data_IF_800175366469
#
_entry.id   IF_800175366469
#
_cell.length_a   1.000
_cell.length_b   1.000
_cell.length_c   1.000
_cell.angle_alpha   90.00
_cell.angle_beta   90.00
_cell.angle_gamma   90.00
#
_symmetry.space_group_name_H-M   'P 1'
#
loop_
_entity.id
_entity.type
_entity.pdbx_description
1 polymer ?
#
# COMPACT_ATOMS: atom_id res chain seq x y z
N UNK A 1 -27.97 -16.55 -3.55
CA UNK A 1 -27.42 -16.71 -2.47
C UNK A 1 -26.05 -16.18 -2.82
N UNK A 2 -25.18 -14.64 -1.87
CA UNK A 2 -23.97 -14.02 -0.92
C UNK A 2 -23.51 -13.75 -2.49
N UNK A 3 -23.98 -12.51 -2.69
CA UNK A 3 -22.21 -11.55 -3.79
C UNK A 3 -21.80 -10.93 -2.41
N UNK A 4 -21.39 -11.27 -1.85
CA UNK A 4 -20.03 -10.14 -0.64
C UNK A 4 -19.11 -10.45 -0.54
N UNK A 5 -18.33 -11.18 -1.16
CA UNK A 5 -16.63 -11.44 -0.79
C UNK A 5 -15.56 -10.70 -1.55
N UNK A 6 -16.22 -10.19 -2.96
CA UNK A 6 -15.31 -9.35 -3.72
C UNK A 6 -14.59 -8.06 -2.94
N UNK A 7 -14.68 -7.84 -2.24
CA UNK A 7 -13.77 -6.69 -1.38
C UNK A 7 -12.81 -7.20 -0.10
N UNK A 8 -12.69 -8.69 0.21
CA UNK A 8 -11.52 -9.06 0.95
C UNK A 8 -10.44 -9.21 0.68
N UNK A 9 -9.41 -8.59 1.37
CA UNK A 9 -8.17 -9.05 1.23
C UNK A 9 -7.61 -10.63 1.31
N UNK A 10 -6.74 -10.94 0.76
CA UNK A 10 -6.31 -12.20 0.93
C UNK A 10 -4.76 -12.12 0.86
N UNK A 11 -4.35 -12.23 2.26
CA UNK A 11 -2.59 -12.23 2.03
C UNK A 11 -2.33 -13.31 1.28
N UNK A 12 -1.00 -14.05 1.03
CA UNK A 12 -0.34 -14.94 0.72
C UNK A 12 0.38 -15.58 1.85
N UNK A 13 0.30 -15.11 3.07
CA UNK A 13 0.56 -15.10 4.36
C UNK A 13 0.25 -14.08 5.09
N UNK A 14 0.26 -14.55 6.52
CA UNK A 14 0.16 -13.84 7.59
C UNK A 14 0.96 -14.50 8.63
N UNK A 15 2.31 -13.49 8.56
CA UNK A 15 3.43 -14.00 9.98
C UNK A 15 4.38 -12.88 9.25
N UNK A 16 5.47 -13.58 9.81
CA UNK A 16 7.22 -12.56 9.95
C UNK A 16 7.73 -12.98 8.62
N UNK A 17 8.69 -12.93 7.80
CA UNK A 17 9.29 -12.95 7.28
C UNK A 17 11.20 -12.35 7.77
N UNK A 18 11.79 -13.56 8.69
CA UNK A 18 13.13 -13.32 9.28
C UNK A 18 13.70 -13.21 8.56
N UNK A 19 14.36 -13.94 7.71
CA UNK A 19 15.35 -14.25 6.80
C UNK A 19 15.05 -14.86 5.68
N UNK A 20 16.08 -14.86 4.50
CA UNK A 20 15.88 -15.28 3.04
C UNK A 20 15.18 -16.79 2.68
N UNK A 21 15.57 -17.12 3.45
CA UNK A 21 14.93 -18.55 3.02
C UNK A 21 13.51 -18.94 3.76
N UNK A 22 12.78 -18.18 4.24
CA UNK A 22 11.39 -18.04 4.60
C UNK A 22 10.63 -17.62 3.63
N UNK A 23 10.92 -16.23 2.92
CA UNK A 23 10.70 -15.94 1.54
C UNK A 23 10.76 -16.88 -0.05
N UNK A 24 12.08 -17.59 0.70
CA UNK A 24 12.12 -18.70 -0.53
C UNK A 24 11.08 -20.09 -0.31
N UNK A 25 10.79 -20.24 0.82
CA UNK A 25 9.59 -21.14 1.16
C UNK A 25 7.88 -20.62 0.72
N UNK A 26 7.79 -19.05 0.81
CA UNK A 26 6.91 -18.65 0.40
C UNK A 26 6.75 -18.96 -1.26
N UNK A 27 7.38 -18.26 -1.66
CA UNK A 27 8.13 -18.52 -3.13
C UNK A 27 7.50 -20.07 -3.67
N UNK A 28 8.45 -21.03 -3.21
CA UNK A 28 7.77 -22.10 -3.33
C UNK A 28 6.77 -22.52 -3.12
N UNK A 29 5.92 -21.83 -2.43
CA UNK A 29 4.47 -22.54 -2.11
C UNK A 29 3.89 -21.62 -3.06
N UNK A 30 4.10 -20.94 -3.04
CA UNK A 30 3.07 -20.01 -4.35
C UNK A 30 2.89 -20.43 -5.61
N UNK A 31 4.81 -21.25 -6.00
CA UNK A 31 4.84 -21.78 -7.55
C UNK A 31 4.09 -22.96 -7.57
N UNK A 32 3.93 -24.24 -6.33
CA UNK A 32 2.86 -24.86 -6.17
C UNK A 32 1.59 -25.30 -6.03
N UNK A 33 1.33 -23.77 -6.24
CA UNK A 33 -0.34 -23.66 -5.88
C UNK A 33 -1.27 -23.05 -4.71
N UNK A 34 -0.51 -24.02 -3.46
CA UNK A 34 -0.62 -23.75 -2.09
C UNK A 34 -0.92 -23.07 -1.47
N UNK A 35 -0.01 -21.22 -1.67
CA UNK A 35 -0.29 -20.70 -1.13
C UNK A 35 -1.11 -19.16 -2.21
N UNK A 36 -1.94 -18.07 -2.05
CA UNK A 36 -2.59 -17.36 -3.02
C UNK A 36 -1.26 -16.58 -3.33
N UNK A 37 -1.16 -16.11 -4.67
CA UNK A 37 -0.07 -14.77 -5.50
C UNK A 37 -1.23 -13.92 -5.70
N UNK A 38 -0.58 -12.67 -5.28
CA UNK A 38 -1.35 -11.16 -5.43
C UNK A 38 -1.19 -11.46 -7.74
N UNK A 39 -2.51 -11.18 -7.78
CA UNK A 39 -2.76 -11.43 -9.53
C UNK A 39 -2.91 -9.89 -10.06
N UNK A 40 -3.43 -9.17 -9.54
CA UNK A 40 -3.36 -7.40 -9.70
C UNK A 40 -3.11 -6.89 -8.97
N UNK A 41 -3.19 -5.25 -9.44
CA UNK A 41 -3.40 -4.26 -8.12
C UNK A 41 -4.45 -4.23 -6.98
N UNK A 42 -4.39 -4.16 -5.85
CA UNK A 42 -5.36 -3.95 -4.92
C UNK A 42 -6.36 -3.15 -5.11
N UNK A 43 -7.51 -2.99 -4.53
CA UNK A 43 -8.48 -1.74 -4.77
C UNK A 43 -8.44 -1.09 -3.81
N UNK A 44 -8.78 0.08 -3.79
CA UNK A 44 -8.48 0.78 -2.27
C UNK A 44 -9.24 0.32 -0.74
N UNK A 45 -10.25 -0.13 -1.21
CA UNK A 45 -10.47 -0.81 0.06
C UNK A 45 -9.43 -2.73 0.51
N UNK A 46 -9.20 -3.09 -0.27
CA UNK A 46 -8.49 -4.06 -0.21
C UNK A 46 -7.07 -3.41 1.11
N UNK A 47 -6.62 -2.07 0.15
CA UNK A 47 -4.98 -1.61 0.81
C UNK A 47 -5.59 -1.29 1.96
N UNK A 48 -6.56 -0.56 2.72
CA UNK A 48 -7.20 -0.33 3.98
C UNK A 48 -6.74 -1.41 4.96
N UNK A 49 -7.27 -2.47 4.15
CA UNK A 49 -6.80 -4.02 4.79
C UNK A 49 -5.52 -4.86 5.55
N UNK A 50 -4.18 -3.67 4.61
CA UNK A 50 -3.05 -4.10 5.40
C UNK A 50 -2.54 -3.76 6.66
N UNK A 51 -1.79 -4.61 7.26
CA UNK A 51 -1.60 -4.55 8.30
C UNK A 51 -0.60 -5.43 8.89
N UNK A 52 0.18 -5.05 10.14
CA UNK A 52 1.80 -5.93 10.58
C UNK A 52 0.91 -7.69 10.27
N UNK A 53 2.10 -8.07 9.77
CA UNK A 53 1.85 -9.40 9.21
C UNK A 53 1.67 -9.80 8.01
N UNK A 54 0.89 -8.89 7.36
CA UNK A 54 0.83 -9.28 5.99
C UNK A 54 1.46 -9.51 4.91
N UNK A 55 1.80 -10.57 4.06
CA UNK A 55 3.03 -10.71 3.35
C UNK A 55 2.02 -11.46 2.05
N UNK A 56 2.65 -10.66 1.07
CA UNK A 56 2.31 -10.60 -0.49
C UNK A 56 3.26 -10.97 -1.42
N UNK A 57 2.70 -12.51 -2.16
CA UNK A 57 3.71 -12.61 -3.46
C UNK A 57 3.11 -11.89 -5.12
N UNK A 58 3.75 -11.34 -5.16
CA UNK A 58 3.40 -11.59 -7.06
C UNK A 58 4.67 -11.56 -7.64
N UNK A 59 4.13 -12.49 -9.04
CA UNK A 59 5.00 -12.82 -10.36
C UNK A 59 4.16 -10.99 -11.14
N UNK A 60 6.03 -10.47 -11.54
CA UNK A 60 5.35 -9.11 -11.97
C UNK A 60 5.01 -9.54 -13.51
N UNK A 61 5.16 -10.35 -14.15
CA UNK A 61 4.87 -10.84 -15.45
C UNK A 61 3.35 -10.98 -15.76
N UNK A 62 2.84 -11.68 -14.75
CA UNK A 62 1.20 -12.18 -14.60
C UNK A 62 0.34 -11.20 -14.22
N UNK A 63 1.03 -10.47 -12.85
CA UNK A 63 0.08 -9.29 -12.39
C UNK A 63 0.17 -8.35 -13.17
N UNK A 64 1.18 -7.80 -13.48
CA UNK A 64 1.39 -6.56 -14.29
C UNK A 64 1.57 -5.73 -12.77
N UNK A 65 2.54 -6.20 -11.84
CA UNK A 65 2.86 -5.57 -11.01
C UNK A 65 4.60 -5.32 -10.89
N UNK A 66 5.25 -4.17 -11.39
CA UNK A 66 6.68 -3.90 -11.35
C UNK A 66 7.04 -3.73 -9.83
N UNK A 67 6.24 -2.70 -9.59
CA UNK A 67 6.44 -1.86 -8.19
C UNK A 67 5.36 -2.34 -7.16
N UNK A 68 5.13 -2.45 -5.88
CA UNK A 68 4.41 -2.42 -5.00
C UNK A 68 3.68 -1.21 -4.73
N UNK A 69 2.37 -0.80 -4.19
CA UNK A 69 1.81 0.53 -4.08
C UNK A 69 0.71 -0.02 -3.04
N UNK A 70 0.80 0.34 -1.97
CA UNK A 70 -0.50 0.13 -0.87
C UNK A 70 -0.92 1.66 -0.63
N UNK A 71 -0.33 2.56 -0.88
CA UNK A 71 -0.61 4.04 -0.49
C UNK A 71 -0.58 4.77 0.44
N UNK A 72 0.54 4.20 1.59
CA UNK A 72 1.32 4.42 2.53
C UNK A 72 2.14 5.17 2.35
N UNK A 73 2.72 6.21 3.14
CA UNK A 73 3.68 7.32 3.02
C UNK A 73 5.08 6.23 3.64
N UNK A 74 6.22 6.22 3.09
CA UNK A 74 7.47 5.18 3.58
C UNK A 74 8.83 5.93 3.50
N UNK A 75 9.32 5.79 4.29
CA UNK A 75 10.96 6.42 4.35
C UNK A 75 11.40 6.17 2.71
N UNK A 76 12.32 6.37 2.45
CA UNK A 76 13.60 6.04 1.33
C UNK A 76 14.18 4.48 2.06
N UNK A 77 14.36 3.74 1.25
CA UNK A 77 14.96 2.22 1.11
C UNK A 77 16.35 2.33 2.15
N UNK A 78 16.27 1.14 2.72
CA UNK A 78 17.52 1.62 3.93
C UNK A 78 17.63 -0.48 3.38
N UNK A 79 19.14 -0.67 3.25
CA UNK A 79 19.28 -2.31 3.14
C UNK A 79 19.96 -2.74 4.12
N UNK A 80 19.01 -4.39 4.85
CA UNK A 80 19.72 -5.31 5.89
C UNK A 80 19.58 -6.47 5.16
N UNK A 81 20.67 -6.81 5.24
CA UNK A 81 20.69 -7.79 4.59
C UNK A 81 20.15 -7.97 3.26
N UNK A 82 19.54 -9.28 2.61
CA UNK A 82 18.89 -9.08 1.02
C UNK A 82 17.83 -8.44 1.27
N UNK A 83 17.37 -7.82 2.52
CA UNK A 83 15.85 -7.15 2.26
C UNK A 83 16.42 -5.56 2.15
N UNK A 84 15.13 -4.85 1.44
CA UNK A 84 15.03 -3.67 1.28
C UNK A 84 13.69 -3.21 2.76
N UNK A 85 14.34 -2.17 3.67
CA UNK A 85 13.78 -1.80 4.88
C UNK A 85 12.72 -0.60 4.31
N UNK A 86 11.60 -0.46 4.64
CA UNK A 86 11.46 0.97 4.90
C UNK A 86 10.42 1.01 6.36
N UNK A 87 10.15 2.63 6.33
CA UNK A 87 9.33 2.69 7.98
C UNK A 87 7.97 3.28 7.04
N UNK A 88 7.19 3.45 7.75
CA UNK A 88 5.86 4.12 7.35
C UNK A 88 6.14 5.17 7.75
N UNK A 89 5.59 6.58 7.37
CA UNK A 89 5.73 8.36 8.05
C UNK A 89 4.20 8.03 8.08
N UNK A 90 4.28 9.29 9.41
CA UNK A 90 2.60 9.58 9.39
C UNK A 90 2.37 10.92 8.91
N UNK A 91 1.45 10.63 8.61
CA UNK A 91 1.06 11.58 7.58
C UNK A 91 0.79 12.84 8.39
N UNK A 92 2.12 14.01 8.07
CA UNK A 92 1.60 15.05 8.66
C UNK A 92 0.61 15.67 8.15
N UNK A 93 -0.58 15.91 8.93
CA UNK A 93 -1.88 15.87 9.64
C UNK A 93 -1.59 18.23 9.39
N UNK A 94 -0.25 18.29 9.93
CA UNK A 94 0.11 19.86 9.71
C UNK A 94 -0.03 20.17 8.54
N UNK A 95 0.51 19.70 7.38
CA UNK A 95 0.49 20.18 5.87
C UNK A 95 -0.86 20.47 5.51
N UNK A 96 -1.84 18.98 5.71
CA UNK A 96 -2.88 19.07 5.12
C UNK A 96 -3.76 20.13 6.05
N UNK A 97 -3.81 20.83 7.14
CA UNK A 97 -4.06 21.77 7.54
C UNK A 97 -3.58 23.01 7.10
N UNK A 98 -2.01 23.44 6.67
CA UNK A 98 -1.44 24.58 6.22
C UNK A 98 -2.58 25.13 4.83
N UNK A 99 -2.30 23.37 3.56
CA UNK A 99 -2.89 23.83 2.82
C UNK A 99 -3.94 24.09 2.37
N UNK A 100 -5.31 24.20 3.48
CA UNK A 100 -6.08 24.16 3.68
C UNK A 100 -7.21 25.18 4.15
N UNK A 101 -5.83 26.18 4.92
CA UNK A 101 -5.57 27.61 5.08
C UNK A 101 -5.61 28.61 4.01
N UNK A 102 -4.35 27.84 3.19
CA UNK A 102 -4.06 28.73 2.01
C UNK A 102 -5.15 28.94 0.96
N UNK A 103 -5.96 28.20 1.01
CA UNK A 103 -6.32 27.40 0.26
C UNK A 103 -8.03 28.24 0.12
N UNK A 104 -8.57 28.72 1.52
CA UNK A 104 -9.62 29.60 1.84
C UNK A 104 -9.30 30.75 1.76
N UNK A 105 -7.67 31.41 2.51
CA UNK A 105 -7.38 33.00 2.04
C UNK A 105 -7.67 33.20 0.19
N UNK A 106 -7.51 32.40 -0.62
CA UNK A 106 -7.35 32.48 -2.02
C UNK A 106 -8.69 32.73 -2.38
N UNK A 107 -9.86 31.75 -1.76
CA UNK A 107 -11.00 31.78 -1.71
C UNK A 107 -11.68 33.58 -1.72
N UNK A 108 -11.47 33.65 0.11
CA UNK A 108 -11.99 34.99 0.56
C UNK A 108 -11.32 36.26 -0.34
N UNK A 109 -10.11 36.26 -0.59
CA UNK A 109 -9.58 37.25 -1.41
C UNK A 109 -10.57 37.95 -3.07
N UNK A 110 -10.70 36.31 -3.51
CA UNK A 110 -11.69 36.28 -4.89
C UNK A 110 -12.65 36.68 -4.91
N UNK A 111 -13.54 36.62 -3.90
CA UNK A 111 -15.02 36.69 -3.30
C UNK A 111 -14.67 38.55 -3.60
N UNK A 112 -13.41 38.94 -3.20
CA UNK A 112 -13.57 40.32 -3.04
C UNK A 112 -13.10 41.52 -4.28
N UNK A 113 -12.76 41.27 -5.00
CA UNK A 113 -12.48 41.41 -6.66
C UNK A 113 -13.95 41.97 -7.69
N UNK A 114 -14.79 41.51 -7.71
CA UNK A 114 -16.04 41.73 -8.40
C UNK A 114 -16.97 42.68 -7.70
N UNK A 115 -16.41 44.01 -7.77
CA UNK A 115 -17.56 45.37 -7.50
C UNK A 115 -16.81 45.76 -9.26
N UNK A 116 -17.45 45.70 -10.33
CA UNK A 116 -18.02 46.63 -11.12
C UNK A 116 -19.18 47.63 -10.90
#
# INVERSE_FOLDING_TARGET
MIVLEENKLVETFFGFIENPKDGLILFQAVKDGILPSIQRRLSIEQRIQIKSGSVFVFNETESNIRRWTDGRNWTPSRVQGDFLIYRELEKNMDKAKRDKKTLKNSKSNKFLEINF
#
